data_IF_736449149392
#
_entry.id   IF_736449149392
#
_cell.length_a   1.000
_cell.length_b   1.000
_cell.length_c   1.000
_cell.angle_alpha   90.00
_cell.angle_beta   90.00
_cell.angle_gamma   90.00
#
_symmetry.space_group_name_H-M   'P 1'
#
loop_
_entity.id
_entity.type
_entity.pdbx_description
1 polymer ?
#
# COMPACT_ATOMS: atom_id res chain seq x y z
N UNK A 1 -15.93 -40.47 11.23
CA UNK A 1 -15.02 -39.85 11.60
C UNK A 1 -14.00 -38.96 10.55
N UNK A 2 -14.40 -38.34 10.50
CA UNK A 2 -14.34 -37.44 9.17
C UNK A 2 -13.04 -36.27 9.94
N UNK A 3 -11.42 -36.82 9.05
CA UNK A 3 -10.57 -36.05 9.55
C UNK A 3 -10.77 -34.49 8.87
N UNK A 4 -10.51 -33.47 9.54
CA UNK A 4 -11.20 -32.46 8.85
C UNK A 4 -8.88 -32.08 8.66
N UNK A 5 -8.67 -31.67 7.49
CA UNK A 5 -7.42 -31.27 7.16
C UNK A 5 -7.14 -30.08 7.13
N UNK A 6 -6.80 -29.14 8.63
CA UNK A 6 -6.62 -27.39 8.69
C UNK A 6 -5.78 -27.36 7.20
N UNK A 7 -5.43 -26.53 6.69
CA UNK A 7 -4.96 -25.98 5.75
C UNK A 7 -3.71 -24.59 6.76
N UNK A 8 -2.38 -25.02 7.05
CA UNK A 8 -1.26 -24.14 7.39
C UNK A 8 -1.72 -22.95 6.84
N UNK A 9 -2.19 -22.03 7.46
CA UNK A 9 -2.05 -20.25 6.91
C UNK A 9 -0.39 -20.33 7.12
N UNK A 10 0.89 -20.00 6.46
CA UNK A 10 1.88 -19.15 6.85
C UNK A 10 1.90 -17.35 6.64
N UNK A 11 1.78 -17.13 7.94
CA UNK A 11 1.79 -15.91 8.31
C UNK A 11 3.29 -15.50 8.44
N UNK A 12 3.35 -14.99 7.32
CA UNK A 12 4.84 -13.90 7.15
C UNK A 12 5.12 -12.61 8.20
N UNK A 13 5.39 -13.17 8.95
CA UNK A 13 5.73 -11.71 10.16
C UNK A 13 6.99 -11.37 9.63
N UNK A 14 6.59 -10.07 9.03
CA UNK A 14 7.86 -9.45 8.92
C UNK A 14 8.74 -8.44 10.02
N UNK A 15 9.54 -8.68 9.96
CA UNK A 15 10.02 -8.24 11.62
C UNK A 15 10.00 -6.54 11.18
N UNK A 16 9.76 -5.85 11.60
CA UNK A 16 9.58 -4.53 12.32
C UNK A 16 10.60 -4.30 13.71
N UNK A 17 11.94 -4.40 13.42
CA UNK A 17 12.18 -3.73 14.62
C UNK A 17 12.03 -2.54 15.32
N UNK A 18 10.73 -2.75 15.84
CA UNK A 18 10.49 -1.66 17.24
C UNK A 18 11.81 -1.34 18.47
N UNK A 19 12.56 -0.68 18.20
CA UNK A 19 12.98 -0.15 19.09
C UNK A 19 12.89 0.50 20.16
N UNK A 20 12.29 0.07 21.48
CA UNK A 20 11.64 0.95 22.10
C UNK A 20 12.85 1.57 22.86
N UNK A 21 12.32 2.96 22.98
CA UNK A 21 13.55 3.33 24.32
C UNK A 21 12.39 4.04 25.49
N UNK A 22 12.31 3.38 26.44
CA UNK A 22 11.69 3.64 27.65
C UNK A 22 12.73 4.84 28.44
N UNK A 23 11.86 5.77 28.65
CA UNK A 23 12.31 6.26 30.18
C UNK A 23 10.73 7.20 30.59
N UNK A 24 10.55 6.41 31.64
CA UNK A 24 10.61 6.84 33.11
C UNK A 24 9.93 8.32 33.38
N UNK A 25 8.65 8.04 33.92
CA UNK A 25 7.93 9.49 34.28
C UNK A 25 8.83 10.53 35.26
N UNK A 26 8.07 11.58 34.70
CA UNK A 26 7.84 13.18 35.58
C UNK A 26 6.98 14.18 35.28
N UNK A 27 6.43 14.59 36.23
CA UNK A 27 5.02 15.03 36.08
C UNK A 27 5.68 16.58 36.43
N UNK A 28 5.45 17.43 35.31
CA UNK A 28 5.71 19.26 35.35
C UNK A 28 4.20 19.54 34.61
N UNK A 29 3.53 20.19 35.08
CA UNK A 29 2.19 20.87 34.40
C UNK A 29 3.09 22.07 34.12
N UNK A 30 3.13 22.75 33.08
CA UNK A 30 3.24 24.55 32.91
C UNK A 30 2.72 24.60 31.51
N UNK A 31 1.51 25.39 32.02
CA UNK A 31 0.14 25.80 31.25
C UNK A 31 1.00 27.03 30.52
N UNK A 32 0.49 27.37 29.37
CA UNK A 32 0.94 28.47 28.75
C UNK A 32 -0.75 29.38 28.40
N UNK A 33 -0.56 30.30 29.40
CA UNK A 33 -1.97 31.06 29.06
C UNK A 33 -1.29 32.16 27.92
N UNK A 34 -2.35 32.82 26.78
CA UNK A 34 -2.22 33.39 25.96
C UNK A 34 -2.14 34.82 26.29
N UNK A 35 -0.99 35.72 26.12
CA UNK A 35 -1.26 37.04 26.60
C UNK A 35 -1.01 37.84 25.37
N UNK A 36 -1.87 38.36 25.07
CA UNK A 36 -2.63 39.06 24.14
C UNK A 36 -1.82 40.55 24.05
N UNK A 37 -1.05 41.41 23.15
CA UNK A 37 -1.01 43.35 22.73
C UNK A 37 0.25 43.50 23.14
N UNK A 38 0.89 43.74 22.13
CA UNK A 38 1.16 45.53 21.79
C UNK A 38 1.85 45.27 20.30
N UNK A 39 1.22 46.26 19.47
CA UNK A 39 1.79 46.84 18.25
C UNK A 39 3.17 47.77 18.83
N UNK A 40 4.63 47.51 17.80
CA UNK A 40 5.62 48.39 17.77
C UNK A 40 5.71 48.18 15.88
N UNK A 41 6.08 49.16 15.35
CA UNK A 41 6.79 49.14 14.06
C UNK A 41 8.21 48.40 14.19
N UNK A 42 8.79 48.22 12.80
CA UNK A 42 10.33 48.12 12.27
C UNK A 42 11.39 47.78 13.10
N UNK A 43 11.35 46.69 12.76
CA UNK A 43 12.59 45.80 12.79
C UNK A 43 12.48 45.17 11.17
N UNK A 44 13.59 45.12 10.16
CA UNK A 44 13.27 44.31 9.15
C UNK A 44 14.30 43.23 10.09
N UNK A 45 14.19 42.45 10.91
CA UNK A 45 14.81 41.10 11.38
C UNK A 45 14.96 40.38 10.07
N UNK A 46 15.98 40.14 8.95
CA UNK A 46 16.37 39.38 8.33
C UNK A 46 16.70 38.33 9.19
N UNK A 47 15.88 37.32 9.14
CA UNK A 47 16.12 35.88 10.07
C UNK A 47 17.22 35.31 8.80
N UNK A 48 17.87 34.83 9.19
CA UNK A 48 18.73 33.93 8.20
C UNK A 48 18.14 32.88 8.64
N UNK A 49 16.64 32.52 7.17
CA UNK A 49 15.99 31.21 6.79
C UNK A 49 17.29 30.59 6.52
N UNK A 50 17.47 29.80 7.38
CA UNK A 50 18.15 28.20 6.79
C UNK A 50 17.20 27.44 5.46
N UNK A 51 17.52 27.77 4.07
CA UNK A 51 16.59 27.24 3.79
C UNK A 51 17.21 25.35 3.97
N UNK A 52 15.89 24.95 3.29
CA UNK A 52 15.59 23.84 4.11
C UNK A 52 16.45 22.91 2.85
N UNK A 53 17.23 21.47 3.28
CA UNK A 53 17.94 20.91 2.35
C UNK A 53 17.06 19.47 2.40
N UNK A 54 16.93 19.11 1.04
CA UNK A 54 16.25 17.81 0.77
C UNK A 54 16.88 16.50 1.63
N UNK A 55 16.05 16.04 2.43
CA UNK A 55 16.27 15.16 3.43
C UNK A 55 17.32 13.35 2.71
N UNK A 56 18.31 13.60 3.04
CA UNK A 56 19.01 12.60 2.63
C UNK A 56 17.83 11.05 2.62
N UNK A 57 17.72 10.61 3.40
CA UNK A 57 16.12 9.83 3.54
C UNK A 57 15.52 10.01 2.18
N UNK A 58 15.25 10.16 1.93
CA UNK A 58 13.93 10.78 0.79
C UNK A 58 14.26 10.30 -0.65
N UNK A 59 16.16 10.70 -0.66
CA UNK A 59 16.77 10.35 -1.94
C UNK A 59 16.91 8.91 -2.34
N UNK A 60 16.25 8.56 -3.88
CA UNK A 60 15.65 8.01 -4.35
C UNK A 60 14.55 7.19 -4.29
N UNK A 61 13.74 7.63 -3.60
CA UNK A 61 12.05 8.32 -3.43
C UNK A 61 11.57 8.56 -4.12
N UNK A 62 10.46 8.36 -5.85
CA UNK A 62 10.82 8.97 -6.67
C UNK A 62 9.34 9.01 -7.00
N UNK A 63 8.45 7.92 -7.28
CA UNK A 63 6.71 7.95 -7.62
C UNK A 63 6.23 6.71 -6.31
N UNK A 64 5.34 7.24 -5.37
CA UNK A 64 4.62 6.31 -4.63
C UNK A 64 3.93 5.47 -5.39
N UNK A 65 3.20 4.64 -4.61
CA UNK A 65 2.83 3.43 -5.54
C UNK A 65 1.23 2.82 -4.37
N UNK A 66 0.28 3.14 -4.34
CA UNK A 66 -0.50 2.86 -3.29
C UNK A 66 -0.96 1.05 -3.05
N UNK A 67 -0.30 0.45 -4.12
CA UNK A 67 -0.72 -0.92 -3.94
C UNK A 67 0.51 -1.83 -3.50
N UNK A 68 2.09 -1.02 -3.09
CA UNK A 68 3.08 -1.12 -2.45
C UNK A 68 3.29 -1.76 -1.27
N UNK A 69 2.64 -0.94 -0.19
CA UNK A 69 2.71 -1.48 1.45
C UNK A 69 1.32 -2.45 1.78
N UNK A 70 2.21 -4.25 1.17
CA UNK A 70 1.67 -5.03 1.31
C UNK A 70 1.95 -5.76 2.81
N UNK A 71 0.59 -5.65 3.33
CA UNK A 71 0.47 -6.64 4.88
C UNK A 71 0.43 -7.83 5.07
N UNK A 72 -0.28 -8.41 3.79
CA UNK A 72 -0.87 -9.62 3.64
C UNK A 72 -1.07 -10.05 1.97
N UNK A 73 -0.22 -11.78 1.58
CA UNK A 73 -0.89 -12.09 0.82
C UNK A 73 -1.11 -13.62 0.89
N UNK A 74 -2.30 -14.09 -0.01
CA UNK A 74 -2.80 -15.36 0.13
C UNK A 74 -1.42 -16.79 -0.65
N UNK A 75 -0.85 -15.96 -1.38
CA UNK A 75 -0.04 -16.40 -2.36
C UNK A 75 1.33 -15.58 -2.68
N UNK A 76 2.56 -16.37 -2.42
CA UNK A 76 3.82 -16.17 -2.45
C UNK A 76 4.73 -17.45 -3.71
N UNK A 77 4.59 -17.54 -3.99
CA UNK A 77 5.92 -17.90 -5.47
C UNK A 77 6.62 -18.80 -4.74
N UNK A 78 7.76 -17.60 -3.93
CA UNK A 78 8.78 -18.46 -3.34
C UNK A 78 8.69 -18.83 -2.12
N UNK A 79 7.78 -19.25 -1.12
CA UNK A 79 7.34 -20.33 -0.58
C UNK A 79 7.19 -21.42 -1.17
N UNK A 80 6.46 -21.63 -2.45
CA UNK A 80 6.00 -22.72 -2.91
C UNK A 80 7.14 -23.27 -3.37
N UNK A 81 8.14 -22.31 -4.33
CA UNK A 81 8.66 -23.26 -5.05
C UNK A 81 9.97 -23.06 -4.48
N UNK A 82 10.69 -24.01 -3.90
CA UNK A 82 12.12 -24.49 -2.35
C UNK A 82 12.86 -25.11 -3.47
N UNK A 83 14.34 -24.96 -3.59
CA UNK A 83 15.46 -25.63 -4.05
C UNK A 83 15.40 -27.21 -3.00
N UNK A 84 15.57 -28.17 -3.94
CA UNK A 84 15.12 -29.63 -3.44
C UNK A 84 16.73 -29.66 -2.35
N UNK A 85 16.15 -30.40 -1.24
CA UNK A 85 17.84 -30.58 -0.57
C UNK A 85 18.61 -31.47 -0.91
N UNK A 86 18.34 -32.24 -2.15
CA UNK A 86 19.04 -33.58 -2.12
C UNK A 86 18.06 -33.60 -3.74
N UNK A 87 19.49 -34.23 -4.59
CA UNK A 87 18.62 -34.98 -5.88
C UNK A 87 17.25 -36.15 -5.62
N UNK A 88 16.06 -35.59 -5.78
CA UNK A 88 15.59 -36.65 -6.14
C UNK A 88 15.02 -38.05 -6.87
N UNK A 89 15.76 -37.65 -8.01
CA UNK A 89 15.76 -39.01 -8.93
C UNK A 89 16.93 -39.14 -9.68
N UNK A 90 17.26 -39.65 -10.10
CA UNK A 90 18.73 -40.52 -11.10
C UNK A 90 18.51 -39.80 -12.65
N UNK A 91 19.07 -39.29 -12.66
CA UNK A 91 19.12 -38.77 -14.43
C UNK A 91 18.51 -37.34 -14.59
N UNK A 92 17.94 -36.83 -13.18
CA UNK A 92 17.55 -35.85 -13.35
C UNK A 92 18.44 -34.53 -12.78
N UNK A 93 18.55 -33.47 -13.41
CA UNK A 93 18.91 -32.03 -12.69
C UNK A 93 17.72 -31.26 -11.86
N UNK A 94 17.35 -31.47 -11.03
CA UNK A 94 16.21 -30.84 -9.98
C UNK A 94 16.23 -29.49 -9.86
N UNK A 95 15.84 -28.53 -10.07
CA UNK A 95 16.60 -27.14 -10.00
C UNK A 95 15.48 -26.59 -8.85
N UNK A 96 14.31 -27.10 -8.41
CA UNK A 96 13.16 -26.50 -7.51
C UNK A 96 11.98 -28.14 -7.27
N UNK A 97 11.29 -27.75 -5.80
CA UNK A 97 10.06 -28.52 -5.94
C UNK A 97 8.84 -27.48 -5.78
N UNK A 98 7.91 -27.46 -6.23
CA UNK A 98 6.52 -27.22 -6.16
C UNK A 98 5.67 -27.87 -4.88
N UNK A 99 5.05 -27.47 -4.28
CA UNK A 99 4.29 -27.82 -3.23
C UNK A 99 4.78 -29.16 -2.66
N UNK A 100 6.12 -29.71 -2.56
CA UNK A 100 7.10 -30.89 -1.63
C UNK A 100 6.85 -31.79 -2.83
N UNK A 101 5.99 -31.76 -3.92
CA UNK A 101 5.20 -32.90 -4.78
C UNK A 101 5.65 -32.96 -6.22
N UNK A 102 6.00 -31.77 -6.45
CA UNK A 102 6.29 -31.21 -8.28
C UNK A 102 7.70 -31.00 -8.40
N UNK A 103 8.75 -31.76 -9.31
CA UNK A 103 9.73 -31.25 -9.14
C UNK A 103 10.01 -30.89 -10.49
N UNK A 104 10.75 -29.90 -10.79
CA UNK A 104 11.13 -28.73 -12.07
C UNK A 104 12.80 -29.39 -11.71
N UNK A 105 12.73 -30.08 -13.09
CA UNK A 105 14.40 -30.62 -13.81
C UNK A 105 14.79 -29.72 -15.20
N UNK A 106 15.71 -29.05 -15.12
CA UNK A 106 16.53 -29.01 -16.46
C UNK A 106 17.36 -29.32 -16.95
N UNK A 107 17.00 -29.63 -17.99
CA UNK A 107 18.64 -30.37 -19.07
C UNK A 107 18.84 -29.75 -20.46
N UNK A 108 19.25 -29.74 -21.59
CA UNK A 108 19.83 -29.33 -22.46
C UNK A 108 18.95 -28.66 -23.44
N UNK A 109 17.21 -29.01 -23.30
CA UNK A 109 16.20 -28.71 -23.78
C UNK A 109 15.22 -27.67 -23.47
N UNK A 110 15.35 -27.48 -22.07
CA UNK A 110 14.66 -26.31 -21.53
C UNK A 110 14.14 -27.16 -19.65
N UNK A 111 13.25 -26.51 -19.76
CA UNK A 111 12.89 -27.10 -18.11
C UNK A 111 11.76 -28.16 -18.19
N UNK A 112 11.66 -29.14 -17.36
CA UNK A 112 10.37 -30.03 -17.38
C UNK A 112 10.03 -30.17 -16.01
N UNK A 113 8.29 -31.18 -15.57
CA UNK A 113 8.09 -31.11 -14.18
C UNK A 113 7.89 -33.08 -14.17
N UNK A 114 8.62 -33.19 -12.95
CA UNK A 114 7.76 -34.69 -12.34
C UNK A 114 6.96 -34.95 -11.96
N UNK A 115 6.12 -35.85 -11.79
CA UNK A 115 5.30 -35.61 -10.20
C UNK A 115 6.66 -36.50 -9.08
N UNK A 116 6.22 -36.60 -8.04
CA UNK A 116 6.72 -37.40 -6.69
C UNK A 116 7.28 -39.08 -7.24
N UNK A 117 7.42 -39.55 -8.18
CA UNK A 117 7.28 -40.91 -8.35
C UNK A 117 8.88 -40.83 -9.51
N UNK A 118 9.01 -39.31 -9.91
CA UNK A 118 9.93 -39.63 -10.93
C UNK A 118 9.23 -39.16 -12.59
N UNK A 119 7.87 -39.52 -12.82
CA UNK A 119 7.45 -39.60 -14.03
C UNK A 119 7.41 -37.71 -14.71
N UNK A 120 7.59 -37.84 -16.17
CA UNK A 120 7.39 -36.97 -16.39
C UNK A 120 6.12 -36.31 -16.91
N UNK A 121 5.73 -35.47 -16.01
CA UNK A 121 4.12 -34.45 -16.57
C UNK A 121 4.04 -33.79 -17.74
N UNK A 122 5.67 -32.60 -17.70
CA UNK A 122 5.32 -31.64 -18.67
C UNK A 122 7.22 -32.14 -19.63
N UNK A 123 7.25 -32.07 -20.41
CA UNK A 123 8.25 -32.35 -21.53
C UNK A 123 9.02 -31.14 -21.45
N UNK A 124 10.48 -31.37 -20.98
CA UNK A 124 11.71 -29.66 -21.08
C UNK A 124 11.53 -29.69 -22.60
N UNK A 125 11.29 -29.65 -23.58
CA UNK A 125 11.29 -29.27 -24.57
C UNK A 125 10.68 -28.45 -25.21
N UNK A 126 11.65 -27.06 -25.93
CA UNK A 126 11.16 -25.63 -25.55
C UNK A 126 10.16 -24.78 -24.36
N UNK A 127 10.21 -25.43 -23.30
CA UNK A 127 10.16 -25.02 -22.34
C UNK A 127 11.11 -24.08 -21.83
N UNK A 128 10.45 -22.61 -21.53
CA UNK A 128 12.01 -21.59 -21.11
C UNK A 128 11.58 -21.08 -19.18
N UNK A 129 10.71 -21.70 -18.44
CA UNK A 129 10.35 -21.31 -17.28
C UNK A 129 8.73 -21.92 -16.96
N UNK A 130 9.10 -22.58 -15.83
CA UNK A 130 7.85 -22.84 -15.06
C UNK A 130 7.95 -21.73 -13.38
N UNK A 131 6.67 -21.35 -13.47
CA UNK A 131 6.55 -20.87 -12.22
C UNK A 131 4.78 -21.14 -11.43
N UNK A 132 4.99 -21.41 -9.95
CA UNK A 132 4.05 -21.24 -9.14
C UNK A 132 3.33 -19.78 -9.99
N UNK A 133 2.09 -19.70 -10.08
CA UNK A 133 0.76 -18.76 -10.04
C UNK A 133 -0.15 -18.76 -9.00
N UNK A 134 -0.66 -19.72 -8.52
CA UNK A 134 -1.40 -20.10 -7.39
C UNK A 134 -1.10 -21.53 -6.10
N UNK A 135 -1.81 -21.49 -4.75
CA UNK A 135 -1.24 -22.77 -4.70
C UNK A 135 -1.26 -23.88 -5.28
N UNK A 136 -1.93 -24.31 -6.14
CA UNK A 136 -2.12 -25.65 -6.98
C UNK A 136 -2.04 -25.37 -8.54
N UNK A 137 -1.57 -24.14 -9.20
CA UNK A 137 -1.02 -24.18 -9.90
C UNK A 137 -0.16 -23.24 -10.66
N UNK A 138 0.65 -23.88 -11.80
CA UNK A 138 1.87 -23.48 -12.08
C UNK A 138 1.57 -22.68 -13.67
N UNK A 139 2.08 -21.87 -14.14
CA UNK A 139 2.10 -21.75 -15.44
C UNK A 139 3.22 -21.66 -15.74
N UNK A 140 3.88 -22.16 -17.18
CA UNK A 140 4.44 -23.08 -18.21
C UNK A 140 4.57 -21.89 -19.74
N UNK A 141 6.03 -21.31 -19.62
CA UNK A 141 6.10 -20.32 -20.85
C UNK A 141 6.85 -20.70 -21.61
N UNK A 142 6.65 -21.22 -22.89
CA UNK A 142 7.38 -21.94 -23.98
C UNK A 142 7.97 -20.64 -24.82
N UNK A 143 9.02 -21.87 -25.56
CA UNK A 143 9.82 -20.55 -26.54
C UNK A 143 9.29 -19.98 -27.14
N UNK A 144 8.17 -19.93 -27.87
CA UNK A 144 7.51 -19.18 -28.74
C UNK A 144 6.56 -18.21 -28.01
N UNK A 145 6.81 -18.27 -26.76
CA UNK A 145 6.17 -17.01 -25.57
C UNK A 145 4.94 -17.42 -25.57
N UNK A 146 4.32 -18.57 -25.78
CA UNK A 146 2.65 -19.11 -25.32
C UNK A 146 3.03 -19.63 -24.41
N UNK A 147 1.89 -19.26 -23.39
CA UNK A 147 2.10 -19.62 -22.00
C UNK A 147 1.26 -20.74 -21.28
N UNK A 148 1.48 -21.27 -20.75
CA UNK A 148 -0.17 -22.73 -20.47
C UNK A 148 0.01 -22.73 -19.22
N UNK A 149 -1.27 -22.64 -18.63
CA UNK A 149 -1.33 -22.80 -17.35
C UNK A 149 -2.06 -24.56 -17.07
N UNK A 150 -1.05 -24.72 -15.72
CA UNK A 150 -1.58 -26.38 -15.61
C UNK A 150 -2.03 -26.01 -14.12
N UNK A 151 -3.21 -27.10 -13.02
CA UNK A 151 -3.61 -27.42 -11.87
C UNK A 151 -3.07 -28.64 -11.52
N UNK A 152 -2.62 -28.39 -10.17
CA UNK A 152 -2.29 -29.90 -10.05
C UNK A 152 -3.23 -30.54 -9.71
N UNK A 153 -3.46 -31.49 -9.83
CA UNK A 153 -4.65 -32.87 -9.24
C UNK A 153 -3.93 -34.18 -9.40
N UNK A 154 -5.35 -34.99 -7.95
CA UNK A 154 -4.16 -36.00 -7.47
C UNK A 154 -3.08 -36.78 -8.37
N UNK A 155 -2.04 -36.91 -7.83
CA UNK A 155 -0.64 -37.67 -8.44
C UNK A 155 -0.24 -36.95 -10.29
N UNK A 156 -1.12 -35.70 -10.90
CA UNK A 156 -0.49 -35.15 -11.77
C UNK A 156 -1.08 -33.79 -12.06
N UNK A 157 -1.45 -33.32 -13.41
CA UNK A 157 -1.84 -31.81 -13.69
C UNK A 157 -2.63 -31.82 -14.69
N UNK A 158 -3.23 -30.70 -14.64
CA UNK A 158 -4.61 -31.08 -16.20
C UNK A 158 -4.24 -29.67 -16.28
N UNK A 159 -4.39 -29.01 -17.58
CA UNK A 159 -4.44 -27.90 -18.61
C UNK A 159 -5.76 -27.40 -18.00
N UNK A 160 -5.42 -25.97 -17.97
CA UNK A 160 -6.84 -25.26 -17.33
C UNK A 160 -6.63 -23.38 -18.21
N UNK A 161 -7.60 -23.19 -18.33
CA UNK A 161 -7.91 -21.75 -19.00
C UNK A 161 -8.03 -20.94 -17.69
N UNK A 162 -7.20 -19.84 -17.34
CA UNK A 162 -7.30 -18.93 -16.91
C UNK A 162 -7.51 -18.29 -17.38
N UNK A 163 -9.26 -17.19 -16.53
CA UNK A 163 -9.84 -16.50 -16.72
C UNK A 163 -10.33 -15.61 -15.27
N UNK A 164 -9.75 -14.75 -15.24
CA UNK A 164 -10.20 -13.47 -13.83
C UNK A 164 -12.13 -13.78 -13.73
N UNK A 165 -12.08 -14.31 -12.63
CA UNK A 165 -13.96 -13.84 -11.93
C UNK A 165 -14.30 -13.85 -11.08
N UNK A 166 -14.89 -12.34 -10.97
CA UNK A 166 -15.22 -11.47 -9.92
C UNK A 166 -15.93 -12.28 -9.08
N UNK A 167 -16.70 -12.97 -9.34
CA UNK A 167 -18.21 -13.45 -8.94
C UNK A 167 -17.39 -14.80 -7.88
N UNK A 168 -16.68 -15.02 -7.81
CA UNK A 168 -15.73 -15.88 -7.07
C UNK A 168 -15.11 -15.68 -5.21
N UNK A 169 -15.30 -14.32 -5.72
CA UNK A 169 -15.19 -13.49 -4.39
C UNK A 169 -16.52 -12.51 -3.46
N UNK A 170 -16.51 -12.58 -2.60
CA UNK A 170 -17.92 -12.59 -1.91
C UNK A 170 -17.08 -11.73 -0.73
N UNK A 171 -18.14 -10.64 0.07
CA UNK A 171 -17.88 -10.29 1.29
C UNK A 171 -18.83 -10.94 2.28
N UNK A 172 -18.76 -11.46 2.77
CA UNK A 172 -19.80 -12.55 3.62
C UNK A 172 -19.72 -11.89 5.11
N UNK A 173 -21.21 -11.26 5.50
CA UNK A 173 -21.41 -11.12 7.20
C UNK A 173 -21.25 -12.23 7.90
N UNK A 174 -20.15 -11.66 9.00
CA UNK A 174 -20.20 -12.56 10.02
C UNK A 174 -21.72 -12.91 11.01
N UNK A 175 -22.18 -13.62 10.95
CA UNK A 175 -23.69 -13.85 11.67
C UNK A 175 -22.92 -14.11 13.21
N UNK A 176 -23.38 -13.86 14.14
CA UNK A 176 -23.11 -13.81 16.10
C UNK A 176 -21.78 -14.12 16.27
N UNK A 177 -21.66 -12.97 16.94
CA UNK A 177 -19.94 -12.95 18.36
C UNK A 177 -20.79 -12.73 19.43
N UNK A 178 -20.61 -13.38 20.47
CA UNK A 178 -21.27 -13.11 21.82
C UNK A 178 -20.76 -11.91 22.41
N UNK A 179 -20.12 -10.47 21.85
CA UNK A 179 -19.17 -9.64 22.35
C UNK A 179 -19.50 -8.09 21.44
N UNK A 180 -20.44 -8.12 20.97
CA UNK A 180 -20.08 -6.87 20.23
C UNK A 180 -21.68 -5.54 21.17
N UNK A 181 -20.88 -4.77 21.33
CA UNK A 181 -21.87 -4.07 22.50
C UNK A 181 -22.33 -2.90 21.07
N UNK A 182 -22.29 -3.15 20.35
CA UNK A 182 -22.35 -2.23 19.28
C UNK A 182 -23.08 -2.70 17.79
N UNK A 183 -24.15 -2.74 17.30
CA UNK A 183 -25.45 -3.15 16.10
C UNK A 183 -24.41 -3.02 14.57
N UNK A 184 -22.60 -3.29 15.17
CA UNK A 184 -22.14 -2.97 13.83
C UNK A 184 -21.71 -3.85 13.09
N UNK A 185 -22.45 -4.24 11.78
CA UNK A 185 -22.10 -5.46 11.19
C UNK A 185 -21.01 -5.86 10.71
N UNK A 186 -20.33 -6.92 10.71
CA UNK A 186 -18.82 -7.31 10.10
C UNK A 186 -18.99 -8.09 9.14
N UNK A 187 -17.59 -8.12 8.03
CA UNK A 187 -17.74 -8.84 7.04
C UNK A 187 -16.14 -9.52 7.14
N UNK A 188 -16.04 -10.99 6.35
CA UNK A 188 -14.62 -11.08 5.96
C UNK A 188 -14.80 -11.57 4.49
N UNK A 189 -13.41 -11.59 3.87
CA UNK A 189 -13.47 -11.44 2.34
C UNK A 189 -13.32 -13.59 1.93
N UNK A 190 -14.20 -13.93 1.00
CA UNK A 190 -14.18 -15.07 1.08
C UNK A 190 -13.68 -15.59 -0.28
N UNK A 191 -13.28 -16.44 -0.93
CA UNK A 191 -12.91 -16.89 -2.45
C UNK A 191 -13.49 -18.14 -2.48
N UNK A 192 -14.78 -18.18 -3.28
CA UNK A 192 -15.66 -19.96 -3.28
C UNK A 192 -16.03 -20.10 -1.99
N UNK A 193 -16.51 -19.40 -1.20
CA UNK A 193 -16.39 -19.52 0.52
C UNK A 193 -15.94 -19.98 1.44
N UNK A 194 -14.50 -20.14 0.76
CA UNK A 194 -13.05 -20.01 1.96
C UNK A 194 -12.68 -18.38 2.32
N UNK A 195 -12.54 -18.38 4.05
CA UNK A 195 -11.98 -17.15 4.33
C UNK A 195 -10.65 -17.42 3.65
N UNK A 196 -10.45 -15.79 2.96
CA UNK A 196 -8.73 -15.39 2.41
C UNK A 196 -8.24 -14.68 3.50
N UNK A 197 -8.72 -14.07 4.82
CA UNK A 197 -8.22 -13.20 5.59
C UNK A 197 -8.83 -12.92 6.44
N UNK A 198 -8.09 -13.30 7.84
CA UNK A 198 -9.06 -13.40 9.07
C UNK A 198 -10.03 -12.08 9.46
N UNK A 199 -9.46 -10.82 8.80
CA UNK A 199 -9.40 -9.75 9.29
C UNK A 199 -11.32 -9.18 9.20
N UNK A 200 -11.94 -8.86 10.32
CA UNK A 200 -12.93 -8.44 10.43
C UNK A 200 -13.48 -7.01 9.93
N UNK A 201 -13.86 -6.93 8.32
CA UNK A 201 -14.21 -5.12 7.98
C UNK A 201 -14.95 -5.11 8.51
N UNK A 202 -15.37 -3.56 8.89
CA UNK A 202 -16.60 -2.66 9.22
C UNK A 202 -17.12 -2.28 8.07
N UNK A 203 -16.52 -2.57 6.58
CA UNK A 203 -17.47 -1.83 5.25
C UNK A 203 -15.98 -1.87 4.57
N UNK A 204 -17.02 -2.31 3.15
CA UNK A 204 -15.82 -2.18 2.05
C UNK A 204 -16.49 -1.56 1.13
N UNK A 205 -15.82 -1.26 -0.23
CA UNK A 205 -16.02 -0.61 -1.79
C UNK A 205 -15.68 -1.17 -2.60
N UNK A 206 -15.98 -1.23 -3.77
CA UNK A 206 -15.37 -1.59 -5.15
C UNK A 206 -14.59 -0.26 -5.47
N UNK A 207 -13.48 -0.56 -5.67
CA UNK A 207 -12.23 1.20 -6.59
C UNK A 207 -12.22 0.52 -7.86
N UNK A 208 -12.24 1.35 -9.21
CA UNK A 208 -11.79 1.72 -10.15
C UNK A 208 -10.26 1.28 -9.85
N UNK A 209 -9.79 0.87 -10.28
CA UNK A 209 -8.03 0.27 -10.45
C UNK A 209 -7.60 1.69 -11.22
N UNK A 210 -7.90 2.18 -12.13
CA UNK A 210 -7.39 2.96 -13.41
C UNK A 210 -7.62 4.61 -12.69
N UNK A 211 -8.37 4.68 -11.45
CA UNK A 211 -8.14 5.65 -10.41
C UNK A 211 -7.29 5.75 -9.23
N UNK A 212 -6.09 4.48 -9.42
CA UNK A 212 -5.78 4.31 -8.77
C UNK A 212 -3.95 4.50 -9.29
N UNK A 213 -3.36 5.74 -8.35
CA UNK A 213 -1.65 5.52 -8.98
C UNK A 213 -0.86 4.43 -8.71
N UNK A 214 -0.83 3.35 -9.39
CA UNK A 214 -0.04 1.80 -9.19
C UNK A 214 0.11 1.49 -10.67
N UNK A 215 1.36 0.75 -10.52
CA UNK A 215 2.23 0.30 -11.26
C UNK A 215 1.64 -1.22 -11.90
N UNK A 216 0.92 -1.83 -10.31
CA UNK A 216 1.00 -3.22 -10.30
C UNK A 216 -0.25 -3.53 -11.04
N UNK A 217 0.06 -4.54 -11.63
CA UNK A 217 -1.05 -5.37 -12.30
C UNK A 217 -2.21 -6.65 -11.64
N UNK A 218 -3.23 -6.01 -11.07
CA UNK A 218 -4.71 -6.81 -10.67
C UNK A 218 -5.66 -6.35 -11.52
N UNK A 219 -6.52 -7.50 -11.33
CA UNK A 219 -7.74 -7.26 -12.39
C UNK A 219 -9.13 -6.88 -11.39
N UNK A 220 -9.15 -6.61 -10.15
CA UNK A 220 -9.98 -5.75 -9.40
C UNK A 220 -9.10 -5.48 -7.98
N UNK A 221 -9.74 -4.61 -7.54
CA UNK A 221 -9.38 -4.06 -6.22
C UNK A 221 -10.70 -3.33 -5.51
N UNK A 222 -10.90 -3.40 -3.85
CA UNK A 222 -11.48 -3.24 -3.35
C UNK A 222 -10.92 -2.29 -1.87
N UNK A 223 -11.45 -1.01 -1.62
CA UNK A 223 -11.31 -0.60 -0.34
C UNK A 223 -11.83 -0.92 0.95
N UNK A 224 -11.35 -1.49 1.33
CA UNK A 224 -12.39 -1.72 3.27
C UNK A 224 -11.49 -1.48 4.25
N UNK A 225 -12.18 -1.28 5.12
CA UNK A 225 -12.24 -0.37 6.26
C UNK A 225 -12.30 -1.74 7.79
N UNK A 226 -11.53 -1.45 8.47
CA UNK A 226 -11.84 -2.09 10.03
C UNK A 226 -11.53 -0.84 10.97
N UNK A 227 -11.71 -1.63 12.52
CA UNK A 227 -11.78 -0.15 13.50
C UNK A 227 -10.50 0.26 13.94
N UNK A 228 -9.33 -0.58 12.68
CA UNK A 228 -8.10 -0.10 13.02
C UNK A 228 -7.23 0.85 12.00
N UNK A 229 -7.77 0.50 10.79
CA UNK A 229 -7.58 1.78 9.44
C UNK A 229 -8.64 1.40 7.88
N UNK A 230 -7.64 1.39 6.55
CA UNK A 230 -8.26 1.44 5.59
C UNK A 230 -6.94 0.65 4.86
N UNK A 231 -7.46 0.01 4.35
CA UNK A 231 -6.76 -1.17 2.97
C UNK A 231 -7.04 -1.25 1.86
N UNK A 232 -6.73 -1.65 0.92
CA UNK A 232 -6.67 -2.60 -0.30
C UNK A 232 -6.58 -3.55 -0.23
N UNK A 233 -7.56 -4.69 -1.28
CA UNK A 233 -7.72 -5.83 -1.38
C UNK A 233 -7.99 -5.91 -2.85
N UNK A 234 -6.58 -6.34 -3.17
CA UNK A 234 -6.31 -6.46 -4.36
C UNK A 234 -6.27 -7.95 -4.82
N UNK A 235 -6.89 -7.94 -6.32
CA UNK A 235 -6.87 -9.59 -6.54
C UNK A 235 -6.36 -9.50 -7.89
N UNK A 236 -5.55 -10.68 -8.31
CA UNK A 236 -4.74 -11.24 -9.03
C UNK A 236 -5.81 -12.25 -10.41
N UNK A 237 -4.97 -12.26 -11.07
CA UNK A 237 -5.60 -13.14 -12.33
C UNK A 237 -5.88 -14.11 -11.93
N UNK A 238 -5.01 -14.90 -10.75
CA UNK A 238 -6.16 -15.77 -10.36
C UNK A 238 -6.77 -16.31 -8.84
N UNK A 239 -7.40 -15.03 -8.76
CA UNK A 239 -7.91 -14.69 -7.47
C UNK A 239 -7.00 -14.50 -6.41
N UNK A 240 -5.91 -14.46 -6.42
CA UNK A 240 -5.06 -14.84 -5.25
C UNK A 240 -4.96 -12.95 -4.50
N UNK A 241 -5.07 -13.08 -3.39
CA UNK A 241 -5.79 -11.82 -3.37
C UNK A 241 -4.26 -11.31 -2.03
N UNK A 242 -4.26 -9.87 -2.46
CA UNK A 242 -2.97 -8.98 -1.82
C UNK A 242 -3.71 -7.84 -0.70
N UNK A 243 -2.99 -7.77 0.34
CA UNK A 243 -3.58 -6.52 1.59
C UNK A 243 -2.84 -6.15 1.37
N UNK A 244 -3.11 -4.58 1.17
CA UNK A 244 -2.12 -3.04 1.55
C UNK A 244 -2.64 -2.30 2.02
N UNK A 245 -1.85 -1.79 2.46
CA UNK A 245 -2.51 -0.04 3.74
C UNK A 245 -2.88 0.12 2.84
N UNK A 246 -4.11 1.14 2.79
CA UNK A 246 -4.38 3.09 1.80
C UNK A 246 -3.81 3.91 2.42
N UNK A 247 -3.88 4.70 1.88
CA UNK A 247 -3.30 6.05 1.74
C UNK A 247 -4.42 7.15 2.40
N UNK A 248 -3.94 7.49 3.83
CA UNK A 248 -4.35 8.82 3.64
C UNK A 248 -4.68 10.22 3.47
N UNK A 249 -2.68 10.26 2.75
CA UNK A 249 -2.85 11.48 1.99
C UNK A 249 -1.75 11.21 1.41
N UNK A 250 -1.23 11.50 0.28
CA UNK A 250 0.12 12.09 -0.53
C UNK A 250 0.77 12.87 -0.48
N UNK A 251 2.05 12.84 -0.14
CA UNK A 251 3.34 14.27 -0.25
C UNK A 251 4.05 13.80 -0.67
N UNK A 252 3.96 15.10 -1.85
CA UNK A 252 4.59 15.35 -2.77
C UNK A 252 6.00 16.16 -2.21
N UNK A 253 7.43 15.80 -2.03
CA UNK A 253 8.31 17.17 -1.29
C UNK A 253 9.12 17.59 -2.88
N UNK A 254 9.31 18.88 -3.01
CA UNK A 254 10.37 19.38 -4.07
C UNK A 254 11.34 20.25 -3.68
N UNK A 255 12.73 20.04 -3.09
CA UNK A 255 14.01 20.67 -3.59
C UNK A 255 14.86 21.02 -4.38
N UNK A 256 15.38 22.30 -4.62
CA UNK A 256 16.12 22.29 -5.94
C UNK A 256 15.35 21.05 -6.90
N UNK A 257 16.66 20.33 -7.39
CA UNK A 257 16.41 19.26 -8.36
C UNK A 257 15.93 18.24 -7.87
N UNK A 258 16.65 17.97 -6.49
CA UNK A 258 15.21 16.25 -5.73
C UNK A 258 14.50 16.77 -6.06
N UNK A 259 13.42 15.24 -5.60
CA UNK A 259 12.04 15.23 -5.96
C UNK A 259 11.48 13.87 -5.31
N UNK A 260 10.87 13.69 -4.50
CA UNK A 260 9.99 12.57 -4.08
C UNK A 260 8.90 12.74 -3.63
N UNK A 261 8.07 11.56 -3.69
CA UNK A 261 6.18 11.46 -3.40
C UNK A 261 6.61 10.41 -2.70
N UNK A 262 5.30 10.19 -1.50
CA UNK A 262 5.43 9.18 -0.73
C UNK A 262 4.15 9.33 -0.25
N UNK A 263 3.22 7.85 -0.01
CA UNK A 263 1.77 8.12 0.76
C UNK A 263 2.12 7.93 2.77
N UNK A 264 1.31 8.62 3.36
CA UNK A 264 0.93 8.40 4.61
C UNK A 264 -0.60 7.13 4.68
N UNK A 265 0.01 6.18 5.45
CA UNK A 265 -0.49 5.32 5.11
C UNK A 265 -0.76 4.27 7.10
N UNK A 266 -0.34 5.16 8.11
CA UNK A 266 -0.82 5.60 9.70
C UNK A 266 -1.70 6.80 9.63
N UNK A 267 -2.68 5.94 9.98
CA UNK A 267 -3.11 7.31 10.43
C UNK A 267 -2.85 8.30 11.44
N UNK A 268 -2.18 7.55 12.77
CA UNK A 268 -1.81 8.22 13.68
C UNK A 268 -0.72 9.39 12.93
N UNK A 269 0.14 9.06 11.89
CA UNK A 269 0.69 10.07 11.32
C UNK A 269 0.32 11.21 10.60
N UNK A 270 -0.88 10.95 10.02
CA UNK A 270 -1.78 11.44 9.53
C UNK A 270 -2.77 12.54 10.33
N UNK A 271 -2.91 12.61 11.39
CA UNK A 271 -3.81 12.88 12.31
C UNK A 271 -2.69 14.16 13.16
N UNK A 272 -1.22 13.31 13.05
CA UNK A 272 0.28 14.54 13.62
C UNK A 272 0.06 15.36 12.14
N UNK A 273 0.01 14.82 11.06
CA UNK A 273 -0.51 15.78 10.23
C UNK A 273 -1.17 17.22 9.89
N UNK A 274 -2.01 16.72 10.39
CA UNK A 274 -3.17 17.20 10.55
C UNK A 274 -3.20 18.50 11.49
N UNK A 275 -2.75 17.92 12.38
CA UNK A 275 -2.28 19.04 13.77
C UNK A 275 -1.34 19.75 13.25
N UNK A 276 -0.17 19.31 12.82
CA UNK A 276 1.12 20.12 12.69
C UNK A 276 0.34 21.16 11.24
N UNK A 277 -0.17 20.99 10.31
CA UNK A 277 -0.39 22.18 9.67
C UNK A 277 -1.81 22.57 10.00
N UNK A 278 -2.76 22.81 11.33
CA UNK A 278 -3.58 23.44 12.02
C UNK A 278 -3.10 24.29 12.93
N UNK A 279 -1.64 23.78 13.51
CA UNK A 279 -0.73 24.77 14.58
C UNK A 279 -0.27 25.68 14.24
N UNK A 280 -0.24 26.01 12.17
CA UNK A 280 0.71 26.93 11.61
C UNK A 280 0.26 28.47 11.74
N UNK A 281 -0.96 28.35 12.38
CA UNK A 281 -2.04 29.56 11.96
C UNK A 281 -2.26 29.88 10.78
N UNK A 282 -3.29 30.82 10.26
CA UNK A 282 -3.23 31.00 9.11
C UNK A 282 -3.54 32.82 9.44
N UNK A 283 -2.37 33.13 8.73
CA UNK A 283 -2.62 34.70 8.70
C UNK A 283 -3.18 35.40 7.25
N UNK A 284 -3.63 36.08 7.49
CA UNK A 284 -5.00 37.02 6.28
C UNK A 284 -4.98 35.98 4.83
N UNK A 285 -6.47 36.04 4.42
CA UNK A 285 -6.23 35.69 2.93
C UNK A 285 -5.72 36.84 2.07
N UNK A 286 -4.80 36.27 1.19
CA UNK A 286 -4.27 37.32 0.08
C UNK A 286 -4.64 36.48 -1.36
N UNK A 287 -4.08 37.59 -2.12
CA UNK A 287 -4.77 37.71 -3.39
C UNK A 287 -3.70 36.57 -4.67
N UNK A 288 -2.19 36.86 -3.79
CA UNK A 288 -1.48 35.96 -5.06
C UNK A 288 0.37 35.38 -4.44
N UNK A 289 0.52 34.82 -4.31
CA UNK A 289 2.12 34.32 -4.05
C UNK A 289 2.58 34.34 -5.82
N UNK A 290 4.02 34.50 -5.52
CA UNK A 290 4.62 34.59 -6.79
C UNK A 290 4.56 33.41 -7.60
N UNK A 291 4.79 33.74 -9.45
CA UNK A 291 4.65 32.32 -9.72
C UNK A 291 6.23 32.59 -9.97
N UNK A 292 7.03 31.42 -9.27
CA UNK A 292 8.08 30.81 -10.08
C UNK A 292 8.12 29.33 -10.04
N UNK A 293 8.10 28.90 -11.82
CA UNK A 293 8.14 27.87 -11.90
C UNK A 293 9.78 27.27 -11.99
N UNK A 294 9.55 26.15 -10.75
CA UNK A 294 10.90 25.88 -10.10
C UNK A 294 11.13 26.23 -8.87
N UNK A 295 10.41 26.50 -7.99
CA UNK A 295 10.59 27.15 -6.56
C UNK A 295 10.53 25.57 -5.77
N UNK A 296 11.04 25.34 -4.75
CA UNK A 296 11.03 24.35 -3.60
C UNK A 296 9.52 24.58 -3.19
N UNK A 297 8.99 23.01 -2.98
CA UNK A 297 7.52 23.26 -2.74
C UNK A 297 7.34 21.92 -1.67
N UNK A 298 6.52 21.56 -1.06
CA UNK A 298 5.52 20.46 -0.35
C UNK A 298 4.13 20.64 -0.57
N UNK A 299 3.59 19.67 -1.51
CA UNK A 299 2.49 19.78 -1.42
C UNK A 299 1.55 18.34 -1.16
N UNK A 300 0.39 18.39 -0.43
CA UNK A 300 0.09 17.76 0.27
C UNK A 300 -1.53 17.18 -0.55
N UNK A 301 -1.48 16.14 -0.73
CA UNK A 301 -3.22 15.71 -0.83
C UNK A 301 -3.52 14.88 0.12
N UNK A 302 -4.46 15.23 0.86
CA UNK A 302 -5.31 14.86 2.26
C UNK A 302 -6.95 14.39 2.32
N UNK A 303 -7.77 13.96 2.61
CA UNK A 303 -8.92 13.75 2.91
C UNK A 303 -8.92 12.19 1.79
N UNK A 304 -8.06 11.29 1.38
CA UNK A 304 -7.98 10.46 0.43
C UNK A 304 -8.39 8.98 1.04
N UNK A 305 -8.87 9.17 2.68
CA UNK A 305 -9.12 8.04 3.49
C UNK A 305 -11.21 8.64 3.05
N UNK A 306 -11.78 9.80 3.71
CA UNK A 306 -13.06 9.86 3.95
C UNK A 306 -13.34 11.17 2.72
N UNK A 307 -13.03 11.09 1.28
CA UNK A 307 -13.69 11.85 0.21
C UNK A 307 -13.77 13.37 0.63
N UNK A 308 -13.61 13.84 2.08
CA UNK A 308 -13.19 15.40 2.17
C UNK A 308 -11.94 16.05 1.23
N UNK A 309 -11.59 15.46 0.09
CA UNK A 309 -10.34 15.92 -0.75
C UNK A 309 -10.06 17.13 -0.33
N UNK A 310 -8.83 17.45 -0.03
CA UNK A 310 -8.09 18.86 -0.67
C UNK A 310 -6.75 18.41 -0.55
N UNK A 311 -5.72 19.83 -1.64
CA UNK A 311 -4.88 19.68 -1.92
C UNK A 311 -4.08 21.34 -1.31
N UNK A 312 -3.19 21.47 -0.76
CA UNK A 312 -2.39 22.06 0.03
C UNK A 312 -1.18 22.67 -0.66
N UNK A 313 -0.15 23.17 -1.59
CA UNK A 313 1.04 23.66 -1.56
C UNK A 313 1.23 24.53 -1.23
N UNK A 314 2.90 24.55 -0.51
CA UNK A 314 3.36 24.98 0.55
C UNK A 314 5.15 24.99 0.04
N UNK A 315 5.11 26.60 0.40
CA UNK A 315 6.73 27.75 -0.54
C UNK A 315 7.01 27.59 0.49
N UNK A 316 8.42 27.96 0.91
CA UNK A 316 9.78 28.33 1.23
C UNK A 316 9.29 29.88 2.04
N UNK A 317 8.82 30.33 1.37
CA UNK A 317 8.69 31.94 1.60
C UNK A 317 7.50 31.99 2.68
N UNK A 318 6.09 31.10 3.03
CA UNK A 318 5.50 30.69 3.52
C UNK A 318 4.15 30.69 3.19
N UNK A 319 3.76 30.71 1.37
CA UNK A 319 2.69 30.93 1.24
C UNK A 319 2.20 29.67 1.43
N UNK A 320 0.80 29.21 1.27
CA UNK A 320 -0.12 28.29 1.08
C UNK A 320 -1.15 28.25 -0.20
N UNK A 321 -1.44 27.56 -0.39
CA UNK A 321 -2.65 27.45 -2.03
C UNK A 321 -3.23 25.98 -1.79
N UNK A 322 -4.89 26.55 -0.98
CA UNK A 322 -5.54 25.58 -0.85
C UNK A 322 -6.50 25.63 -1.83
N UNK A 323 -6.81 23.91 -2.31
CA UNK A 323 -7.30 23.65 -3.22
C UNK A 323 -8.37 22.45 -2.82
N UNK A 324 -9.75 23.27 -2.27
CA UNK A 324 -10.78 21.72 -1.92
C UNK A 324 -11.43 21.68 -2.72
N UNK A 325 -11.29 19.75 -2.85
CA UNK A 325 -12.30 19.25 -3.68
C UNK A 325 -13.43 19.62 -3.40
N UNK A 326 -14.87 19.41 -4.39
CA UNK A 326 -16.21 19.56 -4.73
C UNK A 326 -16.74 18.41 -3.31
N UNK A 327 -17.53 18.33 -2.51
CA UNK A 327 -17.95 17.35 -1.99
C UNK A 327 -19.20 16.01 -3.03
N UNK A 328 -18.92 15.22 -3.08
CA UNK A 328 -19.23 14.16 -3.75
C UNK A 328 -20.49 14.11 -4.05
N UNK A 329 -21.47 14.62 -3.12
CA UNK A 329 -22.52 14.68 -3.16
C UNK A 329 -23.37 15.87 -3.81
N UNK A 330 -22.33 16.58 -4.35
CA UNK A 330 -22.94 17.85 -5.29
C UNK A 330 -22.36 17.92 -6.32
N UNK A 331 -21.55 16.84 -7.27
CA UNK A 331 -21.24 16.94 -8.77
C UNK A 331 -21.82 17.70 -9.63
N UNK A 332 -23.29 17.60 -9.46
CA UNK A 332 -24.51 18.06 -10.62
C UNK A 332 -24.54 19.55 -10.18
N UNK A 333 -24.03 20.47 -9.18
CA UNK A 333 -24.08 22.01 -8.75
C UNK A 333 -22.58 22.03 -8.82
N UNK A 334 -21.42 21.52 -8.67
CA UNK A 334 -20.09 22.10 -7.94
C UNK A 334 -19.40 23.53 -8.75
N UNK A 335 -19.94 24.49 -7.87
CA UNK A 335 -19.17 25.93 -8.20
C UNK A 335 -17.59 24.85 -8.45
N UNK A 336 -17.09 25.92 -9.11
CA UNK A 336 -15.47 25.94 -8.94
C UNK A 336 -14.54 25.25 -7.74
N UNK A 337 -13.66 24.30 -7.62
CA UNK A 337 -12.88 24.03 -6.40
C UNK A 337 -12.59 25.44 -5.39
N UNK A 338 -12.96 25.44 -4.33
CA UNK A 338 -12.59 26.82 -3.41
C UNK A 338 -11.40 26.24 -3.31
N UNK A 339 -11.05 27.33 -3.64
CA UNK A 339 -9.61 28.02 -3.68
C UNK A 339 -8.98 29.10 -3.28
N UNK A 340 -7.66 29.38 -2.38
CA UNK A 340 -7.54 30.35 -1.82
C UNK A 340 -6.10 30.48 -0.84
N UNK A 341 -5.47 31.49 -0.81
CA UNK A 341 -4.14 31.18 -0.44
C UNK A 341 -4.01 32.09 1.28
N UNK A 342 -3.29 31.43 2.06
CA UNK A 342 -3.10 32.10 3.08
C UNK A 342 -1.56 32.03 3.33
N UNK A 343 -1.22 32.92 4.26
CA UNK A 343 0.05 32.95 5.32
C UNK A 343 0.52 32.47 6.02
N UNK A 344 1.32 31.34 5.97
CA UNK A 344 1.97 30.36 7.07
C UNK A 344 3.51 31.01 7.41
N UNK A 345 4.02 31.31 9.03
CA UNK A 345 4.98 31.45 9.44
C UNK A 345 6.21 30.32 8.35
N UNK A 346 7.53 31.12 8.15
CA UNK A 346 8.43 30.42 6.51
C UNK A 346 8.90 29.27 7.52
N UNK A 347 9.35 29.10 8.63
CA UNK A 347 9.21 27.88 9.61
C UNK A 347 8.44 26.79 9.33
N UNK A 348 8.02 26.58 8.94
CA UNK A 348 6.18 25.49 8.98
C UNK A 348 6.96 24.99 7.78
N UNK A 349 7.54 25.28 6.54
CA UNK A 349 8.14 24.83 5.51
C UNK A 349 9.15 24.07 5.84
N UNK A 350 10.48 24.39 6.63
CA UNK A 350 11.13 23.59 7.39
C UNK A 350 10.49 22.58 8.38
N UNK A 351 10.02 22.62 9.15
CA UNK A 351 9.17 21.46 10.10
C UNK A 351 8.73 20.49 9.20
N UNK A 352 7.84 21.24 7.97
CA UNK A 352 7.31 20.44 7.30
C UNK A 352 8.12 19.13 6.67
N UNK A 353 9.24 19.85 5.92
CA UNK A 353 10.25 19.05 5.81
C UNK A 353 10.75 18.19 6.42
N UNK A 354 11.38 18.35 7.86
CA UNK A 354 11.81 17.30 8.69
C UNK A 354 10.90 16.96 8.97
N UNK A 355 9.44 16.35 9.29
CA UNK A 355 8.65 15.82 9.40
C UNK A 355 8.17 14.71 8.49
N UNK A 356 8.46 15.04 7.40
CA UNK A 356 8.39 13.96 6.28
C UNK A 356 9.48 13.12 6.01
N UNK A 357 10.49 13.55 6.27
CA UNK A 357 11.80 12.56 6.33
C UNK A 357 11.68 12.06 7.50
N UNK A 358 10.98 12.17 8.39
CA UNK A 358 10.41 10.98 9.40
C UNK A 358 9.46 9.95 9.32
N UNK A 359 8.65 10.41 8.86
CA UNK A 359 7.28 9.82 8.58
C UNK A 359 7.20 8.84 7.33
N UNK A 360 8.20 8.89 6.18
CA UNK A 360 8.53 8.08 5.53
C UNK A 360 9.37 6.96 5.98
N UNK A 361 8.89 5.99 6.21
CA UNK A 361 9.36 4.72 6.62
C UNK A 361 9.40 3.56 5.14
#
# INVERSE_FOLDING_TARGET
>A
MILKKTAAILSAAVLLTACSKGSGGGNESRGLSPDSSKSSKDSSVRMNEKHAEFPESLKGLTKADVLRNVVFTTFDAASLIVEPEKQPFNGYKCTACFNGSYYIFKDDKGFGLLDQRGSELINSDRVKKITAVSPDMISVKYSDNTTKYFRTVNGGIKEEKVSFDKNRIAFEPLTGGEEDMYDTQHYVVTLDGNILYESKWIGYEETDLKSLDTSEDYETVYKAWNGRGLYYLAFDRFCNLTVCEAEYAKVELRIGEDYCECYITDPDEYDDLETLISSFGSEERTDAPGKASGSDYIRIEGGLAEGSRWVRTISPDGYCFTELAPDKSDAANAAFPDMYFTVMNPRTFTDLVSWTAGAVK
#
